data_IF_932341612054
#
_entry.id   IF_932341612054
#
_cell.length_a   1.000
_cell.length_b   1.000
_cell.length_c   1.000
_cell.angle_alpha   90.00
_cell.angle_beta   90.00
_cell.angle_gamma   90.00
#
_symmetry.space_group_name_H-M   'P 1'
#
loop_
_entity.id
_entity.type
_entity.pdbx_description
1 polymer ?
#
# COMPACT_ATOMS: atom_id res chain seq x y z
N UNK A 1 47.31 22.77 31.94
CA UNK A 1 46.70 20.85 31.97
C UNK A 1 45.55 21.16 30.75
N UNK A 2 45.52 21.08 29.55
CA UNK A 2 44.34 20.68 28.64
C UNK A 2 43.40 20.05 29.03
N UNK A 3 42.58 19.78 29.23
CA UNK A 3 41.55 18.97 29.00
C UNK A 3 41.01 18.66 27.63
N UNK A 4 41.11 17.21 27.67
CA UNK A 4 40.50 16.75 26.58
C UNK A 4 39.39 16.08 26.60
N UNK A 5 38.48 16.88 26.24
CA UNK A 5 36.99 16.02 26.19
C UNK A 5 36.80 15.64 25.30
N UNK A 6 36.73 14.05 25.60
CA UNK A 6 36.33 12.92 24.68
C UNK A 6 34.73 13.09 24.05
N UNK A 7 34.45 13.19 23.12
CA UNK A 7 33.18 13.15 22.55
C UNK A 7 33.18 11.59 22.14
N UNK A 8 31.92 11.15 22.55
CA UNK A 8 31.45 9.56 22.31
C UNK A 8 30.36 10.16 21.39
N UNK A 9 30.94 9.67 20.20
CA UNK A 9 29.83 10.01 19.22
C UNK A 9 28.79 8.21 19.38
N UNK A 10 28.11 8.26 20.19
CA UNK A 10 27.10 7.30 19.92
C UNK A 10 26.18 7.36 18.40
N UNK A 11 26.84 7.01 17.56
CA UNK A 11 26.01 6.42 16.40
C UNK A 11 24.85 5.50 17.01
N UNK A 12 24.10 5.80 16.98
CA UNK A 12 22.68 4.73 17.35
C UNK A 12 22.35 4.15 16.16
N UNK A 13 22.73 2.71 16.03
CA UNK A 13 22.65 1.93 15.17
C UNK A 13 20.87 1.65 14.95
N UNK A 14 20.48 2.33 13.95
CA UNK A 14 18.96 2.52 13.22
C UNK A 14 19.02 0.58 13.31
N UNK A 15 18.47 0.23 13.84
CA UNK A 15 18.20 -1.38 13.27
C UNK A 15 16.23 -1.18 12.58
N UNK A 16 16.46 -0.78 11.27
CA UNK A 16 15.00 -1.23 10.59
C UNK A 16 14.29 -1.79 11.24
N UNK A 17 13.43 -1.22 11.73
CA UNK A 17 12.31 -1.76 12.30
C UNK A 17 11.55 -2.42 11.02
N UNK A 18 11.75 -4.35 11.21
CA UNK A 18 10.95 -4.84 10.16
C UNK A 18 9.57 -4.59 10.39
N UNK A 19 9.04 -4.04 9.03
CA UNK A 19 7.92 -3.28 8.80
C UNK A 19 6.78 -4.49 9.22
N UNK A 20 5.59 -4.08 9.54
CA UNK A 20 4.35 -5.37 9.78
C UNK A 20 4.10 -5.51 8.16
N UNK A 21 3.73 -6.95 8.29
CA UNK A 21 3.30 -7.09 7.26
C UNK A 21 2.53 -8.31 7.45
N UNK A 22 1.45 -8.24 6.15
CA UNK A 22 -0.17 -9.11 6.44
C UNK A 22 0.66 -9.90 4.45
N UNK A 23 0.54 -10.87 4.01
CA UNK A 23 0.55 -11.95 3.07
C UNK A 23 -1.15 -11.85 2.92
N UNK A 24 -1.48 -12.22 1.81
CA UNK A 24 -3.38 -11.70 1.32
C UNK A 24 -3.44 -12.81 -0.61
N UNK A 25 -4.78 -13.41 -0.53
CA UNK A 25 -5.40 -13.72 -1.50
C UNK A 25 -6.18 -12.93 -2.19
N UNK A 26 -5.96 -11.67 -3.21
CA UNK A 26 -6.97 -10.47 -3.41
C UNK A 26 -7.76 -11.40 -5.03
N UNK A 27 -8.39 -10.97 -5.17
CA UNK A 27 -9.43 -10.40 -6.63
C UNK A 27 -9.67 -9.10 -6.74
N UNK A 28 -9.60 -8.72 -8.21
CA UNK A 28 -10.32 -7.11 -9.12
C UNK A 28 -10.88 -7.52 -9.69
N UNK A 29 -12.20 -6.87 -10.13
CA UNK A 29 -13.24 -7.26 -10.94
C UNK A 29 -13.26 -5.99 -12.11
N UNK A 30 -13.25 -6.03 -13.04
CA UNK A 30 -12.85 -5.04 -13.97
C UNK A 30 -13.80 -4.99 -15.06
N UNK A 31 -14.55 -3.89 -15.37
CA UNK A 31 -15.30 -3.33 -16.49
C UNK A 31 -14.72 -2.01 -17.70
N UNK A 32 -15.48 -2.62 -18.96
CA UNK A 32 -15.26 -1.63 -19.79
C UNK A 32 -13.95 -1.78 -20.64
N UNK A 33 -13.89 -2.36 -21.62
CA UNK A 33 -12.41 -2.91 -22.30
C UNK A 33 -12.55 -1.33 -23.05
N UNK A 34 -11.23 -0.65 -22.66
CA UNK A 34 -10.52 0.35 -23.52
C UNK A 34 -10.04 -0.05 -24.97
N UNK A 35 -9.59 1.12 -25.86
CA UNK A 35 -9.15 1.05 -27.20
C UNK A 35 -7.85 0.77 -27.14
N UNK A 36 -7.00 0.69 -26.03
CA UNK A 36 -5.42 1.41 -25.75
C UNK A 36 -5.02 -0.38 -25.81
N UNK A 37 -3.98 -0.61 -26.68
CA UNK A 37 -3.59 -1.93 -26.56
C UNK A 37 -2.83 -2.25 -24.83
N UNK A 38 -2.75 -3.76 -24.77
CA UNK A 38 -2.19 -4.07 -23.68
C UNK A 38 -1.70 -5.43 -24.04
N UNK A 39 -1.46 -6.32 -22.71
CA UNK A 39 -0.16 -7.71 -23.28
C UNK A 39 -1.16 -8.67 -23.81
N UNK A 40 -0.40 -9.32 -24.40
CA UNK A 40 -1.20 -10.41 -25.56
C UNK A 40 -2.33 -10.30 -26.35
N UNK A 41 -2.12 -8.94 -26.51
CA UNK A 41 -3.07 -8.54 -27.74
C UNK A 41 -4.56 -7.93 -26.83
N UNK A 42 -4.41 -7.64 -25.94
CA UNK A 42 -5.64 -7.26 -25.16
C UNK A 42 -5.98 -5.63 -24.90
N UNK A 43 -7.12 -5.58 -24.61
CA UNK A 43 -6.51 -3.86 -24.15
C UNK A 43 -6.78 -3.76 -22.50
N UNK A 44 -6.17 -2.55 -22.32
CA UNK A 44 -6.30 -1.83 -21.28
C UNK A 44 -8.37 -1.83 -20.76
N UNK A 45 -7.62 -2.03 -19.28
CA UNK A 45 -9.31 -2.03 -18.71
C UNK A 45 -9.36 -0.44 -18.55
N UNK A 46 -10.82 -0.21 -18.32
CA UNK A 46 -11.25 1.01 -18.32
C UNK A 46 -11.54 1.66 -17.05
N UNK A 47 -11.59 0.91 -16.43
CA UNK A 47 -12.29 0.90 -14.61
C UNK A 47 -12.02 -0.79 -13.84
N UNK A 48 -11.59 -0.42 -12.59
CA UNK A 48 -11.66 -1.20 -11.88
C UNK A 48 -13.07 -1.38 -10.70
N UNK A 49 -14.26 -1.89 -11.24
CA UNK A 49 -15.10 -1.92 -10.45
C UNK A 49 -15.24 -2.45 -8.88
N UNK A 50 -14.83 -3.00 -8.75
CA UNK A 50 -14.49 -3.51 -7.26
C UNK A 50 -13.17 -4.71 -6.84
N UNK A 51 -12.79 -4.99 -5.80
CA UNK A 51 -11.57 -5.73 -5.38
C UNK A 51 -11.63 -5.97 -4.04
N UNK A 52 -11.34 -7.31 -3.64
CA UNK A 52 -11.05 -7.53 -2.33
C UNK A 52 -10.17 -8.44 -2.21
N UNK A 53 -9.40 -8.86 -0.76
CA UNK A 53 -8.16 -9.88 0.05
C UNK A 53 -8.78 -9.98 1.74
N UNK A 54 -8.31 -11.27 1.16
CA UNK A 54 -8.34 -12.05 2.44
C UNK A 54 -7.20 -12.30 3.05
N UNK A 55 -6.17 -12.04 3.84
CA UNK A 55 -5.50 -12.46 4.66
C UNK A 55 -5.13 -14.19 5.02
N UNK A 56 -3.58 -14.20 4.23
CA UNK A 56 -3.17 -15.79 4.91
C UNK A 56 -2.54 -15.95 6.10
N UNK A 57 -1.02 -15.15 6.18
CA UNK A 57 -0.12 -14.97 7.15
C UNK A 57 -0.13 -13.80 7.87
N UNK A 58 0.05 -13.07 8.81
CA UNK A 58 0.46 -11.82 10.07
C UNK A 58 1.46 -12.22 10.39
N UNK A 59 2.82 -10.77 9.85
CA UNK A 59 3.49 -10.49 10.58
C UNK A 59 4.14 -9.10 10.92
N UNK A 60 3.72 -9.42 12.62
CA UNK A 60 3.60 -8.14 13.15
C UNK A 60 2.37 -6.88 13.78
N UNK A 61 1.41 -7.24 13.17
CA UNK A 61 -0.13 -6.75 13.52
C UNK A 61 -0.56 -7.14 14.65
N UNK A 62 -0.64 -7.08 15.89
CA UNK A 62 -0.94 -7.81 16.84
C UNK A 62 -2.43 -7.78 17.43
N UNK A 63 -3.09 -6.66 16.92
CA UNK A 63 -4.57 -5.98 16.16
C UNK A 63 -5.27 -7.44 15.27
N UNK A 64 -4.44 -8.13 14.51
CA UNK A 64 -4.64 -9.13 13.82
C UNK A 64 -4.70 -10.74 14.41
N UNK A 65 -4.95 -11.43 15.19
CA UNK A 65 -4.38 -12.64 15.80
C UNK A 65 -4.98 -13.79 15.02
N UNK A 66 -5.54 -13.58 14.02
CA UNK A 66 -5.92 -14.41 13.15
C UNK A 66 -6.15 -14.09 11.33
N UNK A 67 -4.99 -14.07 10.32
CA UNK A 67 -5.38 -13.43 9.31
C UNK A 67 -6.31 -13.67 8.60
N UNK A 68 -6.89 -15.11 8.45
CA UNK A 68 -8.08 -15.61 7.55
C UNK A 68 -9.49 -14.69 7.81
N UNK A 69 -9.26 -14.22 9.25
CA UNK A 69 -10.69 -13.51 9.59
C UNK A 69 -10.43 -11.45 8.62
N UNK A 70 -9.36 -11.58 8.45
CA UNK A 70 -9.40 -9.93 7.72
C UNK A 70 -9.46 -10.02 6.14
N UNK A 71 -10.51 -9.24 6.51
CA UNK A 71 -10.68 -8.77 4.69
C UNK A 71 -10.34 -7.48 4.40
N UNK A 72 -10.16 -7.03 3.20
CA UNK A 72 -10.54 -6.03 2.25
C UNK A 72 -11.35 -5.54 1.32
N UNK A 73 -12.15 -4.54 0.78
CA UNK A 73 -12.21 -4.53 0.22
C UNK A 73 -11.95 -2.94 -0.47
N UNK A 74 -12.35 -2.93 -1.73
CA UNK A 74 -12.13 -1.55 -2.58
C UNK A 74 -12.41 -1.23 -3.94
N UNK A 75 -12.78 -0.84 -5.41
CA UNK A 75 -13.49 -0.46 -5.97
C UNK A 75 -13.40 1.51 -6.79
N UNK A 76 -14.70 1.43 -7.59
CA UNK A 76 -14.92 2.46 -8.49
C UNK A 76 -13.27 3.29 -9.10
N UNK A 77 -12.64 2.73 -9.29
CA UNK A 77 -11.36 3.38 -9.75
C UNK A 77 -11.51 3.10 -11.38
N UNK A 78 -11.03 4.80 -12.08
CA UNK A 78 -11.17 4.59 -12.99
C UNK A 78 -9.36 4.85 -14.05
N UNK A 79 -9.22 3.93 -15.11
CA UNK A 79 -8.07 4.39 -15.90
C UNK A 79 -7.64 5.81 -16.22
N UNK A 80 -6.96 5.69 -15.74
CA UNK A 80 -5.80 6.84 -16.48
C UNK A 80 -5.04 6.92 -17.33
N UNK A 81 -5.98 6.89 -18.73
CA UNK A 81 -4.87 7.03 -19.97
C UNK A 81 -4.41 7.53 -20.24
N UNK A 82 -4.08 9.25 -19.41
CA UNK A 82 -3.14 9.86 -19.91
C UNK A 82 -1.88 10.16 -19.44
N UNK A 83 -1.62 8.87 -18.21
CA UNK A 83 -0.55 8.14 -17.28
C UNK A 83 -0.46 6.72 -17.62
N UNK A 84 -0.95 6.15 -17.96
CA UNK A 84 -0.62 4.79 -18.52
C UNK A 84 -0.45 4.62 -19.79
N UNK A 85 1.06 3.50 -20.19
CA UNK A 85 1.32 3.27 -21.13
C UNK A 85 1.40 1.93 -21.67
N UNK A 86 1.16 1.70 -22.99
CA UNK A 86 1.00 0.12 -23.63
C UNK A 86 2.26 -0.48 -23.43
N UNK A 87 2.66 -1.74 -23.28
CA UNK A 87 4.02 -2.39 -23.57
C UNK A 87 4.42 -2.75 -25.14
N UNK A 88 5.97 -2.95 -25.36
CA UNK A 88 5.84 -3.14 -26.09
C UNK A 88 6.79 -4.70 -25.85
N UNK A 89 6.96 -5.07 -27.12
CA UNK A 89 7.76 -6.74 -27.11
C UNK A 89 9.30 -6.34 -26.56
N UNK A 90 9.60 -5.34 -26.19
CA UNK A 90 10.99 -5.73 -25.34
C UNK A 90 10.68 -3.76 -24.16
N UNK A 91 9.46 -3.41 -24.16
CA UNK A 91 9.26 -2.10 -23.13
C UNK A 91 8.56 -2.90 -22.55
N UNK A 92 9.26 -1.27 -20.90
CA UNK A 92 7.50 -1.81 -20.00
C UNK A 92 6.46 -1.18 -20.72
N UNK A 93 5.36 -1.64 -19.81
CA UNK A 93 3.92 -1.00 -19.63
C UNK A 93 2.81 -0.94 -18.20
N UNK A 94 2.48 -0.01 -18.38
CA UNK A 94 1.66 0.14 -16.65
C UNK A 94 0.50 0.60 -17.32
N UNK A 95 -0.48 0.69 -16.58
CA UNK A 95 -1.94 0.56 -15.97
C UNK A 95 -2.17 1.67 -14.93
N UNK A 96 -2.65 2.77 -14.69
CA UNK A 96 -2.58 3.54 -13.23
C UNK A 96 -4.31 3.48 -13.38
N UNK A 97 -4.47 3.21 -12.06
CA UNK A 97 -6.10 3.62 -11.77
C UNK A 97 -6.33 4.51 -10.63
N UNK A 98 -7.01 5.12 -10.73
CA UNK A 98 -7.51 6.60 -9.90
C UNK A 98 -8.42 6.41 -9.92
N UNK A 99 -9.39 7.20 -8.21
CA UNK A 99 -11.04 7.80 -8.33
C UNK A 99 -10.64 9.08 -9.35
N UNK A 100 -11.04 9.49 -10.38
CA UNK A 100 -11.53 10.23 -11.73
C UNK A 100 -12.73 11.18 -11.34
N UNK A 101 -13.55 10.21 -10.57
CA UNK A 101 -15.16 11.07 -10.71
C UNK A 101 -15.57 12.02 -9.14
N UNK A 102 -16.59 12.05 -8.89
CA UNK A 102 -16.78 12.68 -7.28
C UNK A 102 -17.05 11.83 -6.40
N UNK A 103 -17.72 10.61 -6.69
CA UNK A 103 -17.99 9.30 -5.85
C UNK A 103 -17.28 8.58 -4.91
N UNK A 104 -16.09 9.23 -4.41
CA UNK A 104 -15.13 8.65 -3.76
C UNK A 104 -15.37 7.40 -2.83
N UNK A 105 -15.41 5.86 -3.64
CA UNK A 105 -15.40 4.90 -2.83
C UNK A 105 -14.11 4.59 -1.63
N UNK A 106 -14.86 4.30 -0.18
CA UNK A 106 -13.20 4.05 0.32
C UNK A 106 -12.98 2.62 0.26
N UNK A 107 -11.44 2.54 0.81
CA UNK A 107 -11.23 1.43 1.18
C UNK A 107 -11.72 0.67 2.29
N UNK A 108 -12.19 -0.50 2.36
CA UNK A 108 -12.47 -0.79 3.86
C UNK A 108 -11.68 -2.10 4.32
N UNK A 109 -11.53 -1.95 5.59
CA UNK A 109 -11.09 -3.11 5.97
C UNK A 109 -11.93 -3.79 7.65
N UNK A 110 -12.17 -5.46 7.31
CA UNK A 110 -13.06 -5.91 8.18
C UNK A 110 -12.06 -6.89 8.82
N UNK A 111 -12.88 -6.79 9.80
CA UNK A 111 -12.71 -8.74 10.75
C UNK A 111 -13.42 -9.54 11.12
N UNK A 112 -13.54 -10.62 10.86
CA UNK A 112 -14.89 -11.10 10.95
C UNK A 112 -15.71 -10.82 10.36
N UNK A 113 -15.93 -10.08 9.19
CA UNK A 113 -16.91 -9.44 8.89
C UNK A 113 -17.63 -8.55 9.39
N UNK A 114 -16.83 -7.60 10.50
CA UNK A 114 -16.86 -6.87 10.82
C UNK A 114 -16.15 -5.38 10.47
N UNK A 115 -16.78 -4.37 10.21
CA UNK A 115 -15.98 -3.10 9.80
C UNK A 115 -15.15 -2.41 11.00
N UNK A 116 -13.55 -2.34 10.92
CA UNK A 116 -13.01 -1.85 11.37
C UNK A 116 -12.00 -0.77 10.74
N UNK A 117 -12.04 -0.20 9.95
CA UNK A 117 -10.94 0.50 9.21
C UNK A 117 -11.95 0.96 7.74
N UNK A 118 -11.72 2.79 7.45
CA UNK A 118 -11.56 2.83 6.02
C UNK A 118 -10.62 3.22 6.13
N UNK A 119 -10.16 3.95 4.65
CA UNK A 119 -8.88 4.37 3.67
C UNK A 119 -9.57 5.13 2.65
N UNK A 120 -8.63 5.94 1.86
CA UNK A 120 -8.34 6.56 0.86
C UNK A 120 -7.50 5.95 0.07
N UNK A 121 -7.16 5.95 -1.12
CA UNK A 121 -6.24 6.22 -1.86
C UNK A 121 -5.30 7.06 -1.68
N UNK A 122 -3.54 7.06 -1.14
CA UNK A 122 -2.91 8.12 -1.41
C UNK A 122 -2.31 8.52 -2.78
N UNK A 123 -1.91 7.32 -3.49
CA UNK A 123 -1.77 7.42 -4.78
C UNK A 123 -1.85 6.72 -5.47
N UNK A 124 -2.14 6.38 -7.54
CA UNK A 124 -2.69 5.65 -7.95
C UNK A 124 -2.47 4.52 -7.52
N UNK A 125 -3.22 3.43 -8.33
CA UNK A 125 -3.09 1.87 -8.02
C UNK A 125 -2.72 1.56 -9.37
N UNK A 126 -1.36 1.41 -9.46
CA UNK A 126 -0.57 0.95 -10.27
C UNK A 126 -0.30 -0.66 -11.03
N UNK A 127 -0.45 -0.87 -12.01
CA UNK A 127 -0.21 -2.28 -12.55
C UNK A 127 1.23 -2.43 -13.39
N UNK A 128 1.68 -2.73 -13.45
CA UNK A 128 3.12 -2.81 -14.07
C UNK A 128 3.44 -4.11 -14.83
N UNK A 129 3.60 -4.39 -16.08
CA UNK A 129 4.50 -5.61 -16.75
C UNK A 129 5.58 -5.17 -17.43
N UNK A 130 6.51 -6.38 -18.22
CA UNK A 130 7.78 -5.96 -18.17
C UNK A 130 7.94 -5.98 -20.09
N UNK A 131 6.71 -6.57 -20.64
CA UNK A 131 6.47 -6.99 -21.87
C UNK A 131 5.44 -6.88 -22.47
N UNK A 132 4.88 -6.37 -23.61
CA UNK A 132 3.39 -7.25 -24.76
C UNK A 132 3.24 -8.44 -24.53
N UNK A 133 4.30 -9.48 -23.72
CA UNK A 133 3.99 -10.50 -23.50
C UNK A 133 4.06 -11.38 -22.09
N UNK A 134 4.09 -10.36 -21.03
CA UNK A 134 4.37 -10.73 -19.74
C UNK A 134 2.85 -10.51 -19.29
N UNK A 135 2.41 -11.73 -18.53
CA UNK A 135 0.71 -12.06 -18.00
C UNK A 135 0.59 -12.41 -16.90
N UNK A 136 2.14 -11.42 -16.44
CA UNK A 136 2.17 -11.70 -14.58
C UNK A 136 2.44 -10.27 -14.28
N UNK A 137 1.71 -9.70 -14.35
CA UNK A 137 1.48 -8.07 -13.51
C UNK A 137 2.00 -7.68 -12.35
N UNK A 138 2.58 -6.61 -11.76
CA UNK A 138 2.87 -6.49 -10.25
C UNK A 138 1.77 -5.11 -10.48
N UNK A 139 1.37 -4.88 -9.33
CA UNK A 139 -0.02 -4.10 -8.89
C UNK A 139 0.97 -3.65 -7.41
N UNK A 140 0.90 -2.12 -7.25
CA UNK A 140 1.07 -0.99 -6.14
C UNK A 140 0.04 0.01 -5.73
N UNK A 141 0.09 -0.02 -4.83
CA UNK A 141 -1.27 1.36 -4.04
C UNK A 141 -0.54 1.52 -2.92
N UNK A 142 -1.02 2.47 -2.74
CA UNK A 142 -0.94 2.90 -1.37
C UNK A 142 -1.91 3.74 -0.57
N UNK A 143 -2.82 3.18 0.73
CA UNK A 143 -3.95 3.42 1.17
C UNK A 143 -4.03 4.03 2.76
N UNK A 144 -4.22 5.20 2.80
CA UNK A 144 -4.09 6.03 3.97
C UNK A 144 -5.51 5.90 4.90
N UNK A 145 -5.58 5.03 5.82
CA UNK A 145 -6.38 4.76 6.90
C UNK A 145 -7.19 6.32 7.79
N UNK A 146 -8.43 6.77 7.12
CA UNK A 146 -8.83 7.85 6.78
C UNK A 146 -10.33 7.87 8.45
N UNK A 147 -10.37 6.30 8.41
CA UNK A 147 -11.79 5.91 9.64
C UNK A 147 -11.52 5.02 10.48
N UNK A 148 -11.93 4.90 11.50
CA UNK A 148 -12.73 3.93 12.31
C UNK A 148 -13.57 3.68 12.78
N UNK A 149 -13.88 2.27 13.49
CA UNK A 149 -14.82 2.07 14.44
C UNK A 149 -14.60 1.82 15.77
N UNK A 150 -15.29 1.56 16.45
CA UNK A 150 -15.14 0.99 17.84
C UNK A 150 -14.34 -0.44 18.06
N UNK A 151 -14.78 -1.33 16.81
CA UNK A 151 -13.66 -2.39 16.73
C UNK A 151 -12.65 -2.72 16.37
N UNK A 152 -12.56 -1.40 15.41
CA UNK A 152 -11.28 -1.73 14.88
C UNK A 152 -10.00 -0.07 15.49
N UNK A 153 -10.21 0.00 16.56
CA UNK A 153 -9.76 0.90 17.39
C UNK A 153 -8.30 0.46 17.25
N UNK A 154 -7.71 -0.67 17.90
CA UNK A 154 -6.74 -1.07 18.12
C UNK A 154 -5.97 -1.25 17.17
N UNK A 155 -6.90 -1.72 15.99
CA UNK A 155 -6.02 -1.50 14.65
C UNK A 155 -5.57 -0.37 14.38
N UNK A 156 -6.54 0.35 14.11
CA UNK A 156 -6.02 1.81 13.48
C UNK A 156 -4.75 2.83 14.34
N UNK A 157 -4.96 2.78 15.80
CA UNK A 157 -3.77 2.70 16.87
C UNK A 157 -2.67 1.65 16.16
N UNK A 158 -2.74 0.98 16.15
CA UNK A 158 -1.79 0.00 15.37
C UNK A 158 -0.37 0.23 14.64
N UNK A 159 -1.65 0.70 13.41
CA UNK A 159 -0.99 1.28 12.19
C UNK A 159 -0.39 2.44 12.18
N UNK A 160 -1.15 3.85 12.95
CA UNK A 160 -0.75 4.78 13.71
C UNK A 160 0.44 4.81 14.20
N UNK A 161 0.90 3.94 15.00
CA UNK A 161 1.88 3.57 15.41
C UNK A 161 3.13 3.31 14.53
N UNK A 162 2.91 1.85 13.93
CA UNK A 162 3.58 1.40 12.87
C UNK A 162 4.40 2.21 11.81
N UNK A 163 3.65 3.08 11.41
CA UNK A 163 3.78 3.91 10.25
C UNK A 163 4.13 5.72 10.70
N UNK A 164 4.27 5.65 12.13
CA UNK A 164 4.99 7.16 12.47
C UNK A 164 3.83 8.18 12.77
N UNK A 165 2.49 7.81 12.57
CA UNK A 165 1.13 8.62 12.68
C UNK A 165 0.51 8.70 11.47
N UNK A 166 1.09 8.40 9.92
CA UNK A 166 0.97 8.85 8.84
C UNK A 166 -0.16 7.71 8.31
N UNK A 167 -0.24 6.33 8.82
CA UNK A 167 -1.63 5.50 9.21
C UNK A 167 -1.61 5.26 7.44
N UNK A 168 -0.67 4.95 6.97
CA UNK A 168 -0.19 4.44 5.11
C UNK A 168 0.33 3.14 5.74
N UNK A 169 -0.77 2.29 4.59
CA UNK A 169 -0.28 0.47 4.28
C UNK A 169 -0.35 0.84 2.91
N UNK A 170 0.97 -0.06 2.63
CA UNK A 170 1.45 -0.16 1.33
C UNK A 170 0.96 -1.36 0.83
N UNK A 171 0.03 -1.98 -0.05
CA UNK A 171 -0.12 -2.89 -0.94
C UNK A 171 1.17 -3.31 -2.10
N UNK A 172 1.56 -4.35 -2.12
CA UNK A 172 2.22 -5.15 -3.41
C UNK A 172 1.32 -5.98 -3.74
N UNK A 173 0.88 -6.19 -5.28
CA UNK A 173 0.04 -7.33 -5.82
C UNK A 173 1.20 -8.00 -6.72
N UNK A 174 0.95 -9.33 -6.47
CA UNK A 174 1.56 -10.36 -7.04
C UNK A 174 1.19 -10.82 -8.13
N UNK A 175 1.29 -11.88 -9.19
CA UNK A 175 0.95 -12.69 -9.84
C UNK A 175 -0.47 -12.49 -10.48
N UNK A 176 -0.32 -11.09 -10.50
CA UNK A 176 -1.46 -10.16 -11.59
C UNK A 176 -2.03 -10.83 -12.96
N UNK A 177 -2.71 -12.24 -12.86
CA UNK A 177 -3.11 -13.01 -13.70
C UNK A 177 -4.17 -12.69 -14.56
N UNK A 178 -4.16 -12.07 -15.86
CA UNK A 178 -5.30 -12.13 -17.03
C UNK A 178 -5.92 -13.36 -16.75
N UNK A 179 -7.18 -13.61 -16.23
CA UNK A 179 -8.21 -14.72 -16.34
C UNK A 179 -9.17 -14.43 -17.87
N UNK A 180 -8.96 -14.91 -18.89
CA UNK A 180 -9.71 -14.27 -20.19
C UNK A 180 -11.39 -13.94 -20.15
N UNK A 181 -11.28 -13.41 -20.27
CA UNK A 181 -12.73 -12.50 -20.59
C UNK A 181 -13.16 -11.46 -21.05
N UNK A 182 -14.04 -11.04 -22.23
CA UNK A 182 -14.71 -9.78 -21.96
C UNK A 182 -15.06 -8.40 -20.36
N UNK A 183 -15.03 -9.42 -18.99
CA UNK A 183 -15.10 -9.25 -17.82
C UNK A 183 -13.69 -10.22 -17.60
N UNK A 184 -12.71 -8.97 -17.37
CA UNK A 184 -11.44 -9.27 -16.65
C UNK A 184 -11.30 -9.88 -15.10
N UNK A 185 -11.33 -10.82 -14.34
CA UNK A 185 -11.14 -11.03 -13.34
C UNK A 185 -9.44 -11.52 -13.36
N UNK A 186 -8.87 -10.81 -12.39
CA UNK A 186 -7.21 -10.44 -11.60
C UNK A 186 -7.41 -11.40 -10.68
N UNK A 187 -6.89 -12.22 -10.50
CA UNK A 187 -6.45 -12.82 -9.19
C UNK A 187 -5.01 -12.62 -8.81
N UNK A 188 -4.60 -12.43 -7.21
CA UNK A 188 -3.23 -11.52 -7.25
C UNK A 188 -3.24 -12.56 -6.02
N UNK A 189 -1.83 -12.45 -5.74
CA UNK A 189 -1.47 -12.61 -4.28
C UNK A 189 -0.23 -11.63 -4.05
N UNK A 190 -0.71 -11.01 -2.62
CA UNK A 190 -0.15 -9.57 -2.32
C UNK A 190 0.84 -9.66 -1.30
N UNK A 191 1.26 -8.60 -0.48
CA UNK A 191 1.94 -7.79 0.43
C UNK A 191 0.95 -6.80 1.40
N UNK A 192 0.69 -6.68 2.40
CA UNK A 192 0.37 -5.60 2.76
C UNK A 192 1.14 -5.10 4.07
N UNK A 193 1.72 -4.18 3.55
CA UNK A 193 3.01 -3.70 4.87
C UNK A 193 2.35 -1.91 5.47
N UNK A 194 2.64 -1.92 6.78
CA UNK A 194 2.55 -0.87 7.46
C UNK A 194 3.89 0.12 7.38
N UNK A 195 4.20 1.19 6.29
CA UNK A 195 5.66 1.83 6.02
C UNK A 195 5.83 2.94 6.91
N UNK A 196 6.94 1.95 8.05
CA UNK A 196 7.40 3.42 8.81
C UNK A 196 7.96 4.27 7.96
N UNK A 197 7.86 5.55 8.80
CA UNK A 197 8.47 6.99 8.35
C UNK A 197 9.91 6.91 8.58
N UNK A 198 10.48 7.52 7.86
CA UNK A 198 12.07 7.34 7.91
C UNK A 198 12.70 8.59 9.49
N UNK A 199 13.17 7.23 10.12
CA UNK A 199 13.68 7.76 11.36
C UNK A 199 14.46 9.30 11.61
N UNK A 200 14.23 10.30 10.66
CA UNK A 200 14.99 11.65 10.81
C UNK A 200 14.18 12.12 11.27
N UNK A 201 12.84 12.14 11.77
CA UNK A 201 11.99 13.14 11.99
C UNK A 201 12.29 13.04 13.87
N UNK A 202 12.73 11.77 14.19
CA UNK A 202 12.90 11.34 15.59
C UNK A 202 14.34 12.49 16.03
N UNK A 203 15.48 12.48 15.33
CA UNK A 203 16.58 13.02 15.53
C UNK A 203 16.83 14.91 15.62
N UNK A 204 15.85 15.11 14.49
CA UNK A 204 15.71 16.57 14.57
C UNK A 204 15.12 17.30 15.85
N UNK A 205 13.43 16.77 16.45
CA UNK A 205 13.77 16.96 18.11
C UNK A 205 14.50 16.62 19.23
N UNK A 206 15.15 15.56 19.01
CA UNK A 206 16.35 15.36 20.12
C UNK A 206 17.16 16.44 19.83
N UNK A 207 17.76 16.88 18.63
CA UNK A 207 18.77 17.50 18.72
C UNK A 207 18.56 19.29 19.13
N UNK A 208 17.75 19.65 18.97
CA UNK A 208 16.76 20.93 19.73
C UNK A 208 16.83 20.67 20.68
N UNK A 209 16.32 19.52 21.69
CA UNK A 209 16.57 19.67 22.77
C UNK A 209 17.86 19.90 23.72
N UNK A 210 18.57 19.13 22.60
CA UNK A 210 19.80 18.99 23.43
C UNK A 210 21.23 20.32 23.77
N UNK A 211 20.50 20.93 22.13
CA UNK A 211 21.38 22.16 22.18
C UNK A 211 20.40 22.92 22.95
N UNK A 212 19.42 23.05 23.22
CA UNK A 212 18.61 23.92 24.35
C UNK A 212 18.76 23.80 25.87
N UNK A 213 19.31 22.57 25.78
CA UNK A 213 19.73 21.98 26.97
C UNK A 213 21.29 22.69 27.56
N UNK A 214 22.19 22.72 26.46
CA UNK A 214 23.37 23.06 26.30
C UNK A 214 23.43 24.69 27.07
N UNK A 215 22.28 25.56 26.02
CA UNK A 215 22.39 26.75 26.03
C UNK A 215 22.19 27.23 27.63
N UNK A 216 21.67 26.45 28.28
CA UNK A 216 21.38 27.12 29.67
C UNK A 216 22.17 26.66 31.10
N UNK A 217 23.40 26.06 30.05
CA UNK A 217 24.66 25.66 31.40
C UNK A 217 25.62 26.70 30.70
#
# INVERSE_FOLDING_TARGET
MKRVMILISAMAATTALNAATLNYDGFSDYDNLTSIPWVAGNFMWGEIASGNGTGITNNGFSSIPNASLFTFTFGDLELDAANSQSPGPSSPGWEEYRELDSNVQPVEFFYNGVLWATGSFVDDFRVDVESNDDLNGVGMSEVQLTGHTAAGNDFYQEVSSLTGGSRVLQFENSNFVNTSGPDGFFESDGIMTAVPEPASFGLGLGLIGFLLALRRR
#
